data_IF_517356709534
#
_entry.id   IF_517356709534
#
_cell.length_a   1.000
_cell.length_b   1.000
_cell.length_c   1.000
_cell.angle_alpha   90.00
_cell.angle_beta   90.00
_cell.angle_gamma   90.00
#
_symmetry.space_group_name_H-M   'P 1'
#
loop_
_entity.id
_entity.type
_entity.pdbx_description
1 polymer ?
#
# COMPACT_ATOMS: atom_id res chain seq x y z
N UNK A 1 -0.23 -8.58 -0.32
CA UNK A 1 0.91 -7.58 -0.49
C UNK A 1 0.99 -6.94 0.39
N UNK A 2 1.86 -6.84 1.38
CA UNK A 2 2.12 -5.56 2.29
C UNK A 2 3.11 -4.81 1.73
N UNK A 3 3.00 -3.71 2.67
CA UNK A 3 3.96 -2.33 2.11
C UNK A 3 5.49 -2.85 2.78
N UNK A 4 5.60 -3.62 3.64
CA UNK A 4 6.88 -4.44 4.49
C UNK A 4 7.50 -5.53 3.41
N UNK A 5 6.86 -6.00 2.60
CA UNK A 5 6.86 -7.56 1.89
C UNK A 5 8.44 -7.22 1.02
N UNK A 6 9.27 -7.94 1.36
CA UNK A 6 10.50 -8.13 0.48
C UNK A 6 10.50 -8.22 -1.01
N UNK A 7 11.62 -7.73 -1.94
CA UNK A 7 11.63 -7.83 -3.16
C UNK A 7 10.94 -9.38 -3.82
N UNK A 8 11.61 -10.22 -3.24
CA UNK A 8 11.15 -11.63 -3.41
C UNK A 8 9.91 -12.63 -2.86
N UNK A 9 9.32 -11.77 -2.37
CA UNK A 9 7.74 -11.55 -1.58
C UNK A 9 6.95 -10.96 -2.60
N UNK A 10 7.66 -9.93 -3.31
CA UNK A 10 6.55 -9.13 -3.84
C UNK A 10 6.72 -9.68 -5.26
N UNK A 11 7.70 -10.12 -5.70
CA UNK A 11 7.62 -11.27 -7.20
C UNK A 11 7.17 -12.05 -6.95
N UNK A 12 7.16 -13.12 -5.94
CA UNK A 12 6.53 -14.65 -5.76
C UNK A 12 5.02 -14.09 -5.74
N UNK A 13 4.27 -13.27 -4.47
CA UNK A 13 3.08 -12.96 -4.92
C UNK A 13 2.23 -12.51 -6.19
N UNK A 14 3.17 -11.46 -6.98
CA UNK A 14 2.86 -11.28 -8.51
C UNK A 14 2.27 -12.29 -9.49
N UNK A 15 3.82 -13.11 -9.18
CA UNK A 15 4.17 -14.64 -10.09
C UNK A 15 2.53 -15.36 -9.86
N UNK A 16 2.34 -15.56 -8.47
CA UNK A 16 0.97 -16.54 -7.82
C UNK A 16 -0.26 -15.81 -8.28
N UNK A 17 -0.31 -14.89 -8.56
CA UNK A 17 -1.51 -13.72 -8.23
C UNK A 17 -2.51 -14.82 -9.25
N UNK A 18 -3.84 -15.01 -9.46
CA UNK A 18 -4.42 -15.63 -9.88
C UNK A 18 -5.00 -15.10 -11.09
N UNK A 19 -5.04 -15.53 -12.58
CA UNK A 19 -5.05 -15.18 -13.68
C UNK A 19 -6.13 -16.15 -14.12
N UNK A 20 -6.87 -15.91 -15.92
CA UNK A 20 -7.65 -16.17 -16.47
C UNK A 20 -6.95 -17.40 -17.68
N UNK A 21 -7.00 -18.21 -17.98
CA UNK A 21 -6.26 -18.83 -19.62
C UNK A 21 -5.75 -18.33 -20.33
N UNK A 22 -6.64 -17.09 -20.53
CA UNK A 22 -6.82 -16.48 -21.75
C UNK A 22 -5.13 -15.60 -22.33
N UNK A 23 -4.41 -16.20 -22.83
CA UNK A 23 -2.73 -15.16 -22.66
C UNK A 23 -3.10 -13.26 -23.08
N UNK A 24 -4.07 -13.15 -23.89
CA UNK A 24 -4.13 -12.08 -24.65
C UNK A 24 -4.64 -10.99 -23.20
N UNK A 25 -3.96 -9.80 -22.82
CA UNK A 25 -4.65 -8.82 -21.78
C UNK A 25 -6.01 -8.25 -22.70
N UNK A 26 -7.00 -8.13 -22.07
CA UNK A 26 -8.00 -7.33 -22.14
C UNK A 26 -8.68 -6.45 -20.75
N UNK A 27 -9.42 -5.79 -20.97
CA UNK A 27 -9.71 -4.83 -19.88
C UNK A 27 -11.10 -5.18 -19.87
N UNK A 28 -11.94 -5.84 -19.05
CA UNK A 28 -13.48 -6.31 -18.99
C UNK A 28 -13.64 -6.78 -17.23
N UNK A 29 -14.00 -5.86 -16.47
CA UNK A 29 -13.55 -5.90 -14.79
C UNK A 29 -15.26 -7.38 -14.65
N UNK A 30 -16.11 -7.27 -15.67
CA UNK A 30 -17.53 -8.19 -15.08
C UNK A 30 -17.34 -9.63 -15.96
N UNK A 31 -16.40 -9.58 -17.10
CA UNK A 31 -16.07 -10.95 -17.64
C UNK A 31 -14.95 -11.22 -17.25
N UNK A 32 -13.49 -10.82 -16.91
CA UNK A 32 -12.73 -10.92 -16.71
C UNK A 32 -11.90 -10.38 -15.09
N UNK A 33 -12.22 -10.24 -14.31
CA UNK A 33 -12.00 -9.94 -13.50
C UNK A 33 -10.94 -9.61 -12.80
N UNK A 34 -10.35 -10.78 -12.48
CA UNK A 34 -8.73 -11.32 -12.28
C UNK A 34 -7.90 -10.51 -13.19
N UNK A 35 -7.92 -10.77 -14.40
CA UNK A 35 -6.92 -9.73 -15.20
C UNK A 35 -7.05 -8.44 -14.99
N UNK A 36 -8.53 -7.72 -15.01
CA UNK A 36 -8.85 -6.57 -15.45
C UNK A 36 -7.92 -5.81 -13.86
N UNK A 37 -7.76 -6.80 -12.83
CA UNK A 37 -7.75 -6.28 -11.11
C UNK A 37 -6.16 -6.10 -11.69
N UNK A 38 -5.40 -6.77 -11.84
CA UNK A 38 -3.99 -6.77 -12.26
C UNK A 38 -3.48 -5.34 -13.31
N UNK A 39 -4.34 -4.92 -13.95
CA UNK A 39 -3.96 -4.18 -14.92
C UNK A 39 -4.52 -2.74 -14.10
N UNK A 40 -5.69 -2.99 -13.25
CA UNK A 40 -6.07 -1.61 -12.01
C UNK A 40 -4.69 -1.32 -11.19
N UNK A 41 -4.31 -2.49 -10.53
CA UNK A 41 -3.09 -2.89 -9.68
C UNK A 41 -2.12 -1.99 -10.53
N UNK A 42 -1.61 -2.44 -11.52
CA UNK A 42 -0.26 -2.06 -12.47
C UNK A 42 -0.70 -0.26 -12.64
N UNK A 43 -1.71 0.05 -13.39
CA UNK A 43 -1.97 1.16 -13.48
C UNK A 43 -1.98 1.96 -12.57
N UNK A 44 -2.39 1.68 -11.04
CA UNK A 44 -1.97 2.68 -9.79
C UNK A 44 -0.85 2.79 -9.43
N UNK A 45 -0.19 1.87 -9.69
CA UNK A 45 1.52 2.12 -9.06
C UNK A 45 2.44 2.59 -10.05
N UNK A 46 1.93 2.03 -11.57
CA UNK A 46 2.95 2.78 -12.33
C UNK A 46 2.30 4.38 -12.87
N UNK A 47 0.79 5.12 -12.58
CA UNK A 47 0.69 5.81 -13.52
C UNK A 47 0.37 5.67 -14.74
N UNK A 48 0.32 4.85 -15.59
CA UNK A 48 -0.03 4.53 -16.46
C UNK A 48 -1.40 4.02 -16.84
N UNK A 49 -1.94 4.52 -18.17
CA UNK A 49 -3.25 4.75 -17.98
C UNK A 49 -3.81 2.80 -19.16
N UNK A 50 -4.81 2.27 -18.66
CA UNK A 50 -5.39 1.37 -19.26
C UNK A 50 -5.32 1.38 -20.55
N UNK A 51 -5.34 2.05 -21.31
CA UNK A 51 -5.66 1.93 -22.82
C UNK A 51 -3.81 1.67 -23.56
N UNK A 52 -3.00 2.49 -22.88
CA UNK A 52 -1.65 2.32 -22.58
C UNK A 52 -1.27 0.99 -22.51
N UNK A 53 -1.70 0.24 -21.43
CA UNK A 53 -1.32 -1.00 -20.88
C UNK A 53 -1.71 -2.23 -22.45
N UNK A 54 -3.18 -1.83 -22.27
CA UNK A 54 -3.62 -2.66 -23.59
C UNK A 54 -2.79 -2.76 -25.28
N UNK A 55 -2.14 -1.49 -25.36
CA UNK A 55 -1.03 -1.38 -26.56
C UNK A 55 0.27 -1.96 -26.51
N UNK A 56 0.74 -2.53 -25.17
CA UNK A 56 1.30 -2.94 -25.30
C UNK A 56 2.09 -4.09 -25.70
N UNK A 57 0.79 -4.77 -26.54
CA UNK A 57 1.45 -6.43 -26.70
C UNK A 57 1.81 -7.52 -25.52
N UNK A 58 1.58 -7.23 -24.55
CA UNK A 58 1.81 -8.04 -23.12
C UNK A 58 1.20 -9.00 -22.62
N UNK A 59 1.74 -10.16 -22.55
CA UNK A 59 1.13 -11.57 -21.97
C UNK A 59 0.53 -11.07 -20.57
N UNK A 60 -0.08 -11.84 -20.01
CA UNK A 60 0.27 -12.35 -18.49
C UNK A 60 0.85 -12.29 -17.58
N UNK A 61 2.12 -12.89 -18.22
CA UNK A 61 3.55 -13.32 -17.30
C UNK A 61 3.95 -11.61 -17.64
N UNK A 62 4.26 -11.24 -18.64
CA UNK A 62 4.90 -10.12 -18.57
C UNK A 62 4.04 -8.47 -18.40
N UNK A 63 2.89 -8.92 -17.88
CA UNK A 63 1.90 -7.77 -16.86
C UNK A 63 2.29 -7.92 -15.31
N UNK A 64 2.23 -9.46 -15.56
CA UNK A 64 2.79 -9.61 -13.82
C UNK A 64 4.49 -9.39 -13.44
N UNK A 65 5.32 -9.53 -14.12
CA UNK A 65 6.16 -8.91 -14.37
C UNK A 65 6.96 -7.23 -14.20
N UNK A 66 5.76 -6.55 -14.83
CA UNK A 66 5.77 -5.42 -14.44
C UNK A 66 5.55 -5.15 -13.63
N UNK A 67 4.22 -5.35 -13.39
CA UNK A 67 3.90 -5.21 -11.76
C UNK A 67 4.48 -5.44 -10.62
N UNK A 68 5.53 -6.31 -10.73
CA UNK A 68 6.18 -6.77 -9.35
C UNK A 68 7.00 -5.60 -9.49
N UNK A 69 7.89 -5.28 -10.65
CA UNK A 69 8.74 -4.78 -10.45
C UNK A 69 8.58 -3.33 -10.60
N UNK A 70 6.95 -2.26 -10.76
CA UNK A 70 6.61 -1.36 -10.48
C UNK A 70 6.39 -1.28 -8.93
N UNK A 71 5.77 -2.40 -8.07
CA UNK A 71 5.72 -2.34 -6.62
C UNK A 71 6.91 -2.31 -6.11
N UNK A 72 7.77 -3.10 -6.95
CA UNK A 72 9.04 -2.99 -6.06
C UNK A 72 9.86 -1.75 -5.74
N UNK A 73 9.91 -1.17 -7.38
CA UNK A 73 10.58 0.10 -6.92
C UNK A 73 9.69 1.21 -6.31
N UNK A 74 8.07 1.36 -6.32
CA UNK A 74 7.49 2.32 -5.53
C UNK A 74 7.70 2.15 -4.12
N UNK A 75 7.76 1.02 -3.65
CA UNK A 75 7.90 0.80 -2.51
C UNK A 75 9.19 0.78 -1.77
N UNK A 76 10.23 0.67 -2.26
CA UNK A 76 11.90 0.82 -1.81
C UNK A 76 11.64 1.56 -0.81
N UNK A 77 12.05 3.22 -1.29
CA UNK A 77 12.03 4.10 -0.33
C UNK A 77 11.10 4.43 0.58
N UNK A 78 10.13 3.58 0.95
CA UNK A 78 9.69 3.47 1.85
C UNK A 78 9.63 2.48 3.24
N UNK A 79 9.97 0.90 2.49
CA UNK A 79 11.15 -0.26 3.35
C UNK A 79 12.17 0.33 3.88
N UNK A 80 12.93 1.37 3.25
CA UNK A 80 14.37 2.12 3.43
C UNK A 80 14.39 2.70 4.90
N UNK A 81 12.70 3.81 4.31
CA UNK A 81 12.57 4.35 5.88
C UNK A 81 11.79 3.57 6.96
N UNK A 82 11.20 2.69 6.41
CA UNK A 82 10.84 2.08 7.74
C UNK A 82 11.66 1.36 8.11
N UNK A 83 12.84 0.44 7.85
CA UNK A 83 14.02 0.03 8.45
C UNK A 83 14.79 1.06 9.25
N UNK A 84 15.01 1.94 8.51
CA UNK A 84 15.72 3.18 9.42
C UNK A 84 15.21 3.71 10.42
N UNK A 85 14.00 3.94 10.63
CA UNK A 85 12.75 4.08 11.82
C UNK A 85 12.83 2.96 12.95
N UNK A 86 13.12 1.77 12.46
CA UNK A 86 12.99 0.47 13.40
C UNK A 86 14.36 0.58 13.84
N UNK A 87 15.50 0.66 13.51
CA UNK A 87 16.59 0.78 13.93
C UNK A 87 17.02 2.15 14.99
N UNK A 88 16.03 3.42 15.07
CA UNK A 88 16.32 4.34 15.85
C UNK A 88 15.33 4.78 17.02
N UNK A 89 15.44 6.14 17.78
CA UNK A 89 14.94 6.31 18.82
C UNK A 89 13.70 7.76 18.36
N UNK A 90 13.87 7.70 16.72
CA UNK A 90 13.04 8.84 16.14
C UNK A 90 11.56 9.08 16.74
N UNK A 91 10.84 7.10 16.10
CA UNK A 91 9.77 7.17 16.61
C UNK A 91 9.21 7.20 18.05
N UNK A 92 10.14 6.53 19.02
CA UNK A 92 9.32 6.98 20.13
C UNK A 92 9.53 8.64 20.63
N UNK A 93 10.68 8.94 20.12
CA UNK A 93 10.73 10.79 20.40
C UNK A 93 9.06 11.32 19.72
N UNK A 94 9.27 10.78 18.55
CA UNK A 94 7.86 11.57 18.03
C UNK A 94 6.32 11.50 18.82
N UNK A 95 6.69 9.99 19.27
CA UNK A 95 5.19 9.63 19.78
C UNK A 95 5.18 10.12 21.46
N UNK A 96 6.34 10.34 22.18
CA UNK A 96 6.22 11.19 23.40
C UNK A 96 5.89 12.38 23.33
N UNK A 97 6.74 13.25 22.40
CA UNK A 97 6.11 14.71 21.99
C UNK A 97 4.76 14.92 21.62
N UNK A 98 4.17 14.05 20.62
CA UNK A 98 3.04 14.10 20.18
C UNK A 98 1.94 13.55 21.46
N UNK A 99 2.59 12.60 22.19
CA UNK A 99 1.62 12.17 23.25
C UNK A 99 1.30 13.34 24.59
N UNK A 100 1.99 14.45 25.10
CA UNK A 100 2.37 15.19 25.46
C UNK A 100 1.03 15.99 25.10
N UNK A 101 0.99 16.53 23.98
CA UNK A 101 -0.03 17.39 22.91
C UNK A 101 -1.15 17.10 23.04
N UNK A 102 -1.46 15.59 22.76
CA UNK A 102 -2.59 14.82 22.99
C UNK A 102 -3.54 15.15 24.54
N UNK A 103 -2.38 14.40 25.01
CA UNK A 103 -2.79 14.20 26.83
C UNK A 103 -3.64 15.95 27.62
N UNK A 104 -2.69 16.73 26.84
CA UNK A 104 -3.11 18.16 27.60
C UNK A 104 -4.72 18.56 26.94
N UNK A 105 -4.85 18.00 26.27
CA UNK A 105 -6.78 18.07 25.23
C UNK A 105 -7.26 17.15 25.84
N UNK A 106 -6.92 15.85 26.28
CA UNK A 106 -7.69 15.01 26.53
C UNK A 106 -7.92 15.65 28.28
N UNK A 107 -7.05 15.89 29.02
CA UNK A 107 -7.16 16.50 30.55
C UNK A 107 -7.93 17.56 30.13
N UNK A 108 -7.75 18.34 29.76
CA UNK A 108 -8.91 20.04 29.67
C UNK A 108 -10.39 19.12 29.05
N UNK A 109 -10.42 18.74 28.25
CA UNK A 109 -11.48 17.65 27.84
C UNK A 109 -12.84 17.21 29.22
N UNK A 110 -11.32 16.14 29.61
CA UNK A 110 -12.42 15.48 31.03
C UNK A 110 -12.20 16.16 32.33
N UNK A 111 -11.36 17.25 32.67
CA UNK A 111 -11.72 18.47 33.43
C UNK A 111 -13.15 18.82 33.07
N UNK A 112 -13.45 19.44 32.21
CA UNK A 112 -15.07 19.69 32.12
C UNK A 112 -16.11 18.57 32.23
N UNK A 113 -15.73 17.77 31.29
CA UNK A 113 -16.50 16.57 31.54
C UNK A 113 -17.00 15.94 33.22
N UNK A 114 -15.78 16.01 34.11
CA UNK A 114 -15.78 15.71 35.67
C UNK A 114 -16.74 16.68 36.02
N UNK A 115 -16.45 17.76 36.27
CA UNK A 115 -17.58 18.95 36.30
C UNK A 115 -18.83 18.83 36.35
N UNK A 116 -19.22 18.47 35.02
CA UNK A 116 -20.55 18.50 34.23
C UNK A 116 -21.56 17.26 34.96
N UNK A 117 -20.52 15.88 35.12
CA UNK A 117 -20.73 14.94 35.76
C UNK A 117 -21.06 14.93 37.49
N UNK A 118 -20.41 15.51 38.03
CA UNK A 118 -20.35 15.49 39.59
C UNK A 118 -19.31 15.15 39.96
N UNK A 119 -18.38 14.86 39.67
CA UNK A 119 -16.73 14.11 39.80
C UNK A 119 -16.29 15.22 40.20
N UNK A 120 -16.00 15.59 41.47
CA UNK A 120 -14.60 17.11 41.64
C UNK A 120 -13.65 16.51 42.25
#
# INVERSE_FOLDING_TARGET
MIISDSAEEIEEKCRKAVSDTVSRLSYDPDKRPAISNLIDLYCAVSGTEIAQVLQQDWDQLQLKQALSRAVMERFLPIREKLLRLEEGTEVDEILFENGKAARSIAERNMEEIQKIVGFS
#
